data_IF_448188737953
#
_entry.id   IF_448188737953
#
_cell.length_a   1.000
_cell.length_b   1.000
_cell.length_c   1.000
_cell.angle_alpha   90.00
_cell.angle_beta   90.00
_cell.angle_gamma   90.00
#
_symmetry.space_group_name_H-M   'P 1'
#
loop_
_entity.id
_entity.type
_entity.pdbx_description
1 polymer ?
#
# COMPACT_ATOMS: atom_id res chain seq x y z
N UNK A 1 -24.33 21.21 21.87
CA UNK A 1 -24.44 19.41 21.12
C UNK A 1 -22.70 19.71 20.59
N UNK A 2 -21.67 19.25 21.36
CA UNK A 2 -20.30 18.94 21.55
C UNK A 2 -20.00 18.08 21.99
N UNK A 3 -20.57 16.46 20.69
CA UNK A 3 -19.76 15.26 21.21
C UNK A 3 -19.34 14.87 20.45
N UNK A 4 -18.90 15.10 19.19
CA UNK A 4 -18.41 15.07 17.39
C UNK A 4 -17.15 15.16 17.37
N UNK A 5 -16.01 15.97 18.29
CA UNK A 5 -14.80 16.33 17.72
C UNK A 5 -14.10 15.86 18.79
N UNK A 6 -13.97 14.78 19.71
CA UNK A 6 -13.19 13.96 20.63
C UNK A 6 -12.42 12.69 20.46
N UNK A 7 -13.11 11.87 19.47
CA UNK A 7 -12.68 10.70 19.46
C UNK A 7 -11.90 10.77 17.87
N UNK A 8 -11.73 11.57 17.50
CA UNK A 8 -10.19 11.35 16.48
C UNK A 8 -9.02 11.86 16.93
N UNK A 9 -8.68 11.95 18.12
CA UNK A 9 -7.34 12.23 18.80
C UNK A 9 -6.55 11.39 19.05
N UNK A 10 -7.45 9.95 19.80
CA UNK A 10 -6.62 8.67 20.19
C UNK A 10 -5.64 7.84 19.42
N UNK A 11 -6.17 8.61 17.72
CA UNK A 11 -5.44 6.73 17.39
C UNK A 11 -4.20 7.51 16.42
N UNK A 12 -3.84 8.33 16.52
CA UNK A 12 -2.38 8.78 15.79
C UNK A 12 -0.92 8.50 16.46
N UNK A 13 -1.19 7.77 17.73
CA UNK A 13 -0.21 7.19 18.53
C UNK A 13 0.37 6.16 18.40
N UNK A 14 -0.45 4.95 17.43
CA UNK A 14 0.49 4.13 16.90
C UNK A 14 1.44 3.63 15.88
N UNK A 15 1.21 4.96 15.36
CA UNK A 15 2.85 5.00 14.34
C UNK A 15 3.55 5.56 15.02
N UNK A 16 3.60 6.36 16.19
CA UNK A 16 4.50 6.39 16.74
C UNK A 16 5.10 5.19 17.62
N UNK A 17 4.18 4.29 18.26
CA UNK A 17 5.04 2.81 18.93
C UNK A 17 5.60 1.73 17.73
N UNK A 18 4.72 1.77 16.81
CA UNK A 18 5.51 0.72 15.69
C UNK A 18 6.68 1.47 14.96
N UNK A 19 6.97 2.75 14.89
CA UNK A 19 7.82 3.50 14.40
C UNK A 19 9.42 3.58 14.90
N UNK A 20 8.76 3.50 16.62
CA UNK A 20 10.10 3.60 17.80
C UNK A 20 10.01 2.12 18.10
N UNK A 21 9.09 1.01 17.93
CA UNK A 21 9.50 0.23 18.51
C UNK A 21 9.89 -1.18 17.02
N UNK A 22 10.36 -0.71 16.09
CA UNK A 22 10.98 -0.98 14.73
C UNK A 22 11.71 -0.35 14.79
N UNK A 23 11.71 0.77 15.19
CA UNK A 23 13.53 1.82 15.26
C UNK A 23 14.38 1.41 15.98
N UNK A 24 13.74 1.09 16.97
CA UNK A 24 14.68 1.02 18.71
C UNK A 24 15.45 -0.29 18.40
N UNK A 25 15.31 -1.20 17.43
CA UNK A 25 16.42 -2.62 17.49
C UNK A 25 17.35 -2.23 16.41
N UNK A 26 16.88 -1.18 15.92
CA UNK A 26 18.58 -0.44 14.79
C UNK A 26 19.01 0.16 15.14
N UNK A 27 18.64 0.97 16.47
CA UNK A 27 19.03 2.13 16.86
C UNK A 27 19.98 1.89 18.13
N UNK A 28 19.79 0.52 18.69
CA UNK A 28 20.05 0.47 19.95
C UNK A 28 21.74 -0.43 19.76
N UNK A 29 21.76 -1.02 18.82
CA UNK A 29 23.13 -1.24 18.14
C UNK A 29 24.12 -0.38 18.24
N UNK A 30 23.59 1.03 17.94
CA UNK A 30 24.79 2.55 17.49
C UNK A 30 24.71 3.52 18.47
N UNK A 31 24.26 3.40 19.80
CA UNK A 31 24.52 4.32 21.04
C UNK A 31 24.54 3.64 22.17
N UNK A 32 25.77 3.30 22.76
CA UNK A 32 25.96 3.16 23.99
C UNK A 32 26.94 4.11 24.13
N UNK A 33 27.41 5.28 24.41
CA UNK A 33 27.70 6.39 25.32
C UNK A 33 26.92 7.89 25.82
N UNK A 34 27.05 8.13 26.65
CA UNK A 34 26.17 9.41 26.89
C UNK A 34 25.32 9.57 27.60
N UNK A 35 25.47 9.36 29.66
CA UNK A 35 24.57 10.13 30.54
C UNK A 35 24.54 11.77 30.39
N UNK A 36 23.98 12.44 30.86
CA UNK A 36 24.08 13.81 31.59
C UNK A 36 22.18 13.98 31.68
N UNK A 37 22.33 13.83 33.99
CA UNK A 37 21.37 14.69 34.09
C UNK A 37 20.73 16.16 34.47
N UNK A 38 19.85 16.28 34.34
CA UNK A 38 19.61 17.80 34.79
C UNK A 38 17.73 18.01 35.00
N UNK A 39 17.79 18.69 36.03
CA UNK A 39 16.40 18.83 36.61
C UNK A 39 16.40 20.25 36.53
N UNK A 40 15.22 21.24 36.57
CA UNK A 40 14.87 22.32 36.66
C UNK A 40 13.37 22.63 36.68
N UNK A 41 12.70 23.10 37.57
CA UNK A 41 11.20 23.24 38.09
C UNK A 41 10.69 24.84 37.46
N UNK A 42 9.65 25.05 36.96
CA UNK A 42 9.01 26.13 36.52
C UNK A 42 7.66 26.10 36.18
N UNK A 43 6.71 26.71 36.95
CA UNK A 43 5.44 26.86 37.12
C UNK A 43 4.55 27.66 35.68
N UNK A 44 3.68 27.12 35.22
CA UNK A 44 2.81 28.39 34.58
C UNK A 44 1.47 27.56 33.89
N UNK A 45 0.26 28.24 34.68
CA UNK A 45 -0.73 28.09 34.16
C UNK A 45 -1.91 27.24 33.23
N UNK A 46 -3.14 26.76 33.92
CA UNK A 46 -4.11 25.63 33.92
C UNK A 46 -4.80 25.94 32.55
N UNK A 47 -4.30 25.01 31.25
CA UNK A 47 -5.78 25.18 30.50
C UNK A 47 -5.49 23.64 29.70
N UNK A 48 -6.39 22.48 30.03
CA UNK A 48 -6.97 21.80 29.17
C UNK A 48 -5.94 20.94 28.61
N UNK A 49 -5.02 20.50 28.86
CA UNK A 49 -3.98 19.80 27.84
C UNK A 49 -4.46 18.06 28.10
N UNK A 50 -5.37 17.37 27.96
CA UNK A 50 -5.76 16.23 28.26
C UNK A 50 -5.70 15.35 26.62
N UNK A 51 -4.57 14.99 26.40
CA UNK A 51 -4.15 13.91 25.40
C UNK A 51 -2.51 13.72 24.85
N UNK A 52 -1.77 13.99 25.80
CA UNK A 52 -0.10 13.67 25.33
C UNK A 52 0.04 12.34 26.74
N UNK A 53 -0.56 11.23 25.74
CA UNK A 53 0.02 10.09 26.76
C UNK A 53 0.26 9.17 25.49
N UNK A 54 1.44 8.88 24.75
CA UNK A 54 2.35 7.63 25.08
C UNK A 54 4.13 7.74 25.32
N UNK A 55 3.80 9.16 25.09
CA UNK A 55 5.34 9.71 24.94
C UNK A 55 4.88 11.53 25.14
N UNK A 56 5.41 11.86 26.04
CA UNK A 56 4.85 13.17 26.93
C UNK A 56 5.62 14.52 25.93
N UNK A 57 5.09 14.10 24.49
CA UNK A 57 5.29 15.53 23.13
C UNK A 57 4.62 15.74 22.94
N UNK A 58 4.59 17.42 22.71
CA UNK A 58 3.71 18.35 21.47
C UNK A 58 3.66 17.85 20.32
N UNK A 59 3.06 18.35 19.66
CA UNK A 59 2.47 17.98 18.63
C UNK A 59 3.71 18.44 17.44
N UNK A 60 4.13 19.54 17.63
CA UNK A 60 5.25 20.46 16.97
C UNK A 60 6.66 19.43 16.95
N UNK A 61 6.90 19.02 18.16
CA UNK A 61 7.92 18.16 18.27
C UNK A 61 8.13 16.60 17.87
N UNK A 62 6.50 15.92 17.85
CA UNK A 62 6.38 14.89 16.95
C UNK A 62 6.28 15.35 15.65
N UNK A 63 6.08 16.14 15.02
CA UNK A 63 5.98 16.53 13.38
C UNK A 63 7.21 16.58 12.98
N UNK A 64 8.64 17.33 13.72
CA UNK A 64 10.09 17.47 13.76
C UNK A 64 10.84 16.11 13.68
N UNK A 65 9.98 15.27 14.66
CA UNK A 65 10.90 13.43 14.97
C UNK A 65 10.31 12.65 13.60
N UNK A 66 8.48 12.61 13.65
CA UNK A 66 8.46 12.34 11.94
C UNK A 66 8.88 12.39 10.88
N UNK A 67 9.30 13.55 10.49
CA UNK A 67 10.10 13.95 9.40
C UNK A 67 11.47 14.06 9.08
N UNK A 68 12.21 14.36 10.38
CA UNK A 68 13.42 13.06 10.10
C UNK A 68 13.61 11.23 10.30
N UNK A 69 12.87 10.69 10.84
CA UNK A 69 12.62 9.45 10.78
C UNK A 69 12.28 9.21 9.18
N UNK A 70 11.36 9.82 8.94
CA UNK A 70 10.65 9.42 7.37
C UNK A 70 12.21 9.52 6.49
N UNK A 71 12.65 10.84 6.73
CA UNK A 71 14.40 11.46 6.02
C UNK A 71 14.83 10.45 5.68
N UNK A 72 15.39 9.47 7.24
CA UNK A 72 16.39 8.22 7.22
C UNK A 72 16.33 7.12 6.72
N UNK A 73 14.24 7.00 6.42
CA UNK A 73 13.82 5.45 5.99
C UNK A 73 13.73 5.96 4.75
N UNK A 74 13.79 6.83 3.99
CA UNK A 74 13.41 6.81 2.43
C UNK A 74 14.95 7.00 1.53
N UNK A 75 15.89 7.02 2.10
CA UNK A 75 17.17 7.48 2.20
C UNK A 75 17.51 5.85 1.91
N UNK A 76 16.91 4.40 2.55
CA UNK A 76 17.30 3.41 2.12
C UNK A 76 16.21 2.68 1.31
N UNK A 77 14.75 3.18 0.87
CA UNK A 77 13.76 2.96 0.47
C UNK A 77 14.33 1.47 -0.99
N UNK A 78 15.24 1.50 -1.53
CA UNK A 78 16.00 0.52 -2.36
C UNK A 78 16.23 -0.54 -2.07
N UNK A 79 16.52 -1.03 -0.14
CA UNK A 79 16.42 -2.01 0.32
C UNK A 79 15.69 -2.85 0.82
N UNK A 80 14.08 -2.29 1.20
CA UNK A 80 13.07 -2.73 1.47
C UNK A 80 12.16 -2.95 0.43
N UNK A 81 12.25 -2.25 -0.68
CA UNK A 81 11.29 -2.32 -1.72
C UNK A 81 11.75 -2.73 -3.02
N UNK A 82 12.22 -3.60 -3.45
CA UNK A 82 12.74 -4.27 -4.91
C UNK A 82 11.73 -4.86 -5.37
N UNK A 83 11.94 -4.51 -6.75
CA UNK A 83 11.24 -5.22 -7.90
C UNK A 83 12.22 -6.65 -8.30
N UNK A 84 11.44 -7.89 -8.41
CA UNK A 84 12.26 -9.05 -9.16
C UNK A 84 13.80 -8.50 -10.29
N UNK A 85 14.16 -9.16 -9.44
CA UNK A 85 15.26 -9.17 -11.08
C UNK A 85 15.71 -10.72 -11.93
N UNK A 86 16.13 -10.44 -12.93
CA UNK A 86 16.14 -11.90 -13.98
C UNK A 86 16.52 -12.97 -12.78
N UNK A 87 17.40 -13.44 -11.66
CA UNK A 87 17.53 -14.20 -10.98
C UNK A 87 16.48 -14.89 -10.36
N UNK A 88 15.35 -13.86 -10.04
CA UNK A 88 14.24 -13.99 -9.06
C UNK A 88 13.28 -15.05 -9.71
N UNK A 89 13.25 -14.47 -11.16
CA UNK A 89 12.01 -14.93 -12.03
C UNK A 89 11.33 -16.85 -11.57
N UNK A 90 12.41 -17.60 -11.94
CA UNK A 90 11.93 -18.98 -11.93
C UNK A 90 11.03 -19.27 -10.39
N UNK A 91 11.47 -18.60 -9.42
CA UNK A 91 11.15 -18.47 -7.79
C UNK A 91 9.61 -17.79 -8.13
N UNK A 92 9.30 -16.96 -7.91
CA UNK A 92 8.44 -15.86 -8.10
C UNK A 92 7.34 -16.38 -9.02
N UNK A 93 7.62 -17.19 -10.82
CA UNK A 93 6.57 -17.38 -11.77
C UNK A 93 6.42 -18.64 -11.05
N UNK A 94 7.09 -19.49 -10.10
CA UNK A 94 6.45 -21.07 -9.45
C UNK A 94 5.68 -20.02 -8.63
N UNK A 95 6.20 -19.62 -7.64
CA UNK A 95 5.38 -19.64 -6.92
C UNK A 95 3.56 -18.21 -6.76
N UNK A 96 3.53 -17.88 -7.63
CA UNK A 96 2.35 -17.25 -8.53
C UNK A 96 1.69 -18.26 -9.08
N UNK A 97 2.32 -18.92 -9.85
CA UNK A 97 1.50 -20.48 -10.33
C UNK A 97 0.96 -21.21 -9.41
N UNK A 98 1.63 -21.28 -8.18
CA UNK A 98 0.62 -22.45 -7.29
C UNK A 98 -0.63 -21.44 -6.77
N UNK A 99 -0.50 -20.29 -6.97
CA UNK A 99 -1.85 -19.50 -6.77
C UNK A 99 -3.28 -19.63 -7.40
N UNK A 100 -3.20 -19.48 -8.79
CA UNK A 100 -3.99 -19.82 -9.67
C UNK A 100 -3.88 -20.42 -11.17
N UNK A 101 -2.29 -21.12 -11.22
CA UNK A 101 -2.01 -21.42 -11.93
C UNK A 101 -1.87 -21.05 -13.73
N UNK A 102 -1.89 -19.72 -13.66
CA UNK A 102 -1.93 -18.79 -14.25
C UNK A 102 0.17 -18.61 -14.61
N UNK A 103 0.99 -19.09 -15.82
CA UNK A 103 2.17 -19.47 -16.34
C UNK A 103 2.76 -17.85 -15.66
N UNK A 104 4.00 -17.54 -15.45
CA UNK A 104 4.75 -16.41 -15.87
C UNK A 104 4.29 -15.00 -15.05
N UNK A 105 3.70 -15.25 -14.41
CA UNK A 105 2.90 -14.03 -13.37
C UNK A 105 4.21 -13.83 -12.56
N UNK A 106 4.79 -12.07 -12.24
CA UNK A 106 5.83 -12.12 -11.13
C UNK A 106 5.33 -10.96 -10.40
N UNK A 107 4.23 -10.53 -10.46
CA UNK A 107 3.26 -9.78 -8.98
C UNK A 107 1.95 -9.72 -9.88
N UNK A 108 1.21 -8.96 -8.74
CA UNK A 108 0.15 -8.30 -9.00
C UNK A 108 -0.04 -6.99 -8.40
N UNK A 109 -0.71 -5.77 -9.45
CA UNK A 109 -0.80 -4.66 -9.65
C UNK A 109 -2.08 -3.98 -9.22
N UNK A 110 -2.23 -3.44 -8.28
CA UNK A 110 -3.66 -2.20 -8.30
C UNK A 110 -3.21 -0.81 -7.26
N UNK A 111 -4.38 0.02 -7.37
CA UNK A 111 -4.50 0.78 -6.43
C UNK A 111 -5.36 0.87 -5.21
N UNK A 112 -4.86 1.77 -4.08
CA UNK A 112 -5.85 2.01 -3.31
C UNK A 112 -5.34 3.42 -2.53
N UNK A 113 -6.68 3.87 -2.17
CA UNK A 113 -6.78 5.02 -1.45
C UNK A 113 -6.30 5.26 -0.07
N UNK A 114 -5.12 6.56 0.29
CA UNK A 114 -4.77 6.67 1.54
C UNK A 114 -5.98 8.16 2.21
N UNK A 115 -6.78 8.26 2.67
CA UNK A 115 -7.43 9.36 3.04
C UNK A 115 -6.25 10.74 4.04
N UNK A 116 -6.58 11.99 2.90
CA UNK A 116 -5.84 12.53 3.78
C UNK A 116 -6.83 14.34 3.75
N UNK A 117 -6.34 15.00 4.36
CA UNK A 117 -7.32 16.43 4.53
C UNK A 117 -5.91 17.56 3.57
N UNK A 118 -7.00 17.34 2.05
CA UNK A 118 -5.82 18.66 1.02
C UNK A 118 -5.93 20.02 1.21
N UNK A 119 -4.91 20.76 0.37
CA UNK A 119 -5.25 21.95 -0.01
C UNK A 119 -6.46 22.50 -0.55
N UNK A 120 -6.53 23.19 0.52
CA UNK A 120 -7.97 24.06 -0.19
C UNK A 120 -8.07 24.88 -1.49
N UNK A 121 -6.58 25.25 -1.86
CA UNK A 121 -6.60 25.47 -3.37
C UNK A 121 -6.74 24.25 -4.56
N UNK A 122 -6.74 22.89 -4.36
CA UNK A 122 -6.30 21.89 -4.87
C UNK A 122 -7.47 20.82 -4.68
N UNK A 123 -8.77 21.23 -3.86
CA UNK A 123 -9.27 20.48 -3.02
C UNK A 123 -9.40 19.08 -3.98
N UNK A 124 -9.97 19.68 -4.94
CA UNK A 124 -10.96 18.63 -6.51
C UNK A 124 -10.00 17.63 -6.72
N UNK A 125 -9.10 17.96 -6.78
CA UNK A 125 -7.86 17.18 -7.33
C UNK A 125 -7.98 15.85 -6.49
N UNK A 126 -8.33 15.80 -5.28
CA UNK A 126 -7.97 14.77 -4.24
C UNK A 126 -9.66 13.98 -4.07
N UNK A 127 -10.41 14.51 -4.56
CA UNK A 127 -11.51 13.91 -4.75
C UNK A 127 -11.41 12.51 -5.64
N UNK A 128 -11.94 11.36 -4.66
CA UNK A 128 -12.02 10.30 -4.92
C UNK A 128 -13.23 10.17 -6.27
N UNK A 129 -13.57 8.99 -6.23
CA UNK A 129 -15.22 8.46 -7.57
C UNK A 129 -15.90 7.97 -6.18
N UNK A 130 -15.50 7.52 -4.75
CA UNK A 130 -16.26 7.57 -3.50
C UNK A 130 -16.26 8.67 -2.36
N UNK A 131 -16.21 9.97 -3.26
CA UNK A 131 -16.48 11.20 -2.67
C UNK A 131 -15.40 11.66 -1.53
N UNK A 132 -14.62 10.89 -1.42
CA UNK A 132 -13.82 11.77 -0.06
C UNK A 132 -12.50 11.78 -0.69
N UNK A 133 -11.62 12.49 -0.05
CA UNK A 133 -10.47 13.17 -0.49
C UNK A 133 -9.15 12.20 0.08
N UNK A 134 -8.20 11.66 -1.04
CA UNK A 134 -7.48 10.66 -0.74
C UNK A 134 -5.88 11.14 -1.77
N UNK A 135 -5.21 10.09 -1.06
CA UNK A 135 -3.58 9.56 -2.26
C UNK A 135 -4.40 8.27 -3.06
N UNK A 136 -4.20 8.69 -4.15
CA UNK A 136 -4.25 7.40 -4.89
C UNK A 136 -2.82 6.69 -5.13
N UNK A 137 -2.70 4.73 -4.64
CA UNK A 137 -1.42 4.78 -4.37
C UNK A 137 -1.57 3.45 -4.84
N UNK A 138 -0.76 3.31 -6.42
CA UNK A 138 -0.75 1.91 -7.03
C UNK A 138 0.53 0.80 -6.29
N UNK A 139 0.43 0.14 -5.66
CA UNK A 139 1.46 -0.81 -5.44
C UNK A 139 1.39 -2.03 -6.52
N UNK A 140 2.99 -2.62 -6.33
CA UNK A 140 3.32 -4.20 -7.11
C UNK A 140 3.32 -4.84 -5.65
N UNK A 141 2.83 -6.25 -5.99
CA UNK A 141 3.53 -6.99 -4.92
C UNK A 141 3.38 -8.30 -5.30
N UNK A 142 4.14 -9.46 -4.52
CA UNK A 142 4.65 -10.76 -4.83
C UNK A 142 3.86 -11.73 -4.02
N UNK A 143 3.86 -12.51 -4.20
CA UNK A 143 2.68 -14.48 -4.10
C UNK A 143 2.50 -14.08 -2.24
N UNK A 144 3.76 -13.75 -1.03
CA UNK A 144 3.86 -13.51 0.02
C UNK A 144 3.64 -12.24 0.28
N UNK A 145 2.44 -11.73 -0.24
CA UNK A 145 2.44 -10.08 0.05
C UNK A 145 3.64 -9.45 0.55
N UNK A 146 4.79 -9.84 -0.24
CA UNK A 146 6.01 -8.65 -0.15
C UNK A 146 5.54 -7.60 -1.01
N UNK A 147 5.82 -6.23 -0.68
CA UNK A 147 5.66 -5.23 -1.90
C UNK A 147 6.92 -4.84 -2.69
N UNK A 148 7.01 -5.22 -3.67
CA UNK A 148 7.84 -4.83 -4.64
C UNK A 148 8.11 -3.70 -5.40
N UNK A 149 6.94 -3.12 -5.70
CA UNK A 149 6.41 -1.50 -6.31
C UNK A 149 5.89 -0.76 -5.31
N UNK A 150 5.77 0.91 -5.13
CA UNK A 150 5.09 1.76 -4.43
C UNK A 150 4.96 3.26 -5.80
N UNK A 151 3.98 3.52 -6.00
CA UNK A 151 3.78 4.87 -6.87
C UNK A 151 2.89 5.62 -6.06
N UNK A 152 2.99 6.35 -4.69
CA UNK A 152 1.99 7.08 -3.87
C UNK A 152 1.87 8.71 -4.31
N UNK A 153 2.49 9.11 -5.35
CA UNK A 153 2.27 10.41 -6.22
C UNK A 153 0.95 11.39 -6.71
N UNK A 154 0.16 10.37 -6.55
CA UNK A 154 -0.66 11.03 -7.39
C UNK A 154 -2.12 11.14 -6.54
N UNK A 155 -2.98 12.19 -6.97
CA UNK A 155 -4.05 12.54 -5.72
C UNK A 155 -5.08 11.88 -5.85
N UNK A 156 -6.17 11.84 -5.65
CA UNK A 156 -7.43 10.63 -5.54
C UNK A 156 -8.34 10.74 -6.77
N UNK A 157 -8.55 11.59 -7.23
CA UNK A 157 -9.21 11.79 -8.69
C UNK A 157 -8.70 11.19 -9.99
N UNK A 158 -7.54 10.74 -9.35
CA UNK A 158 -6.77 9.98 -10.92
C UNK A 158 -6.69 8.61 -11.00
N UNK A 159 -6.79 7.70 -12.23
CA UNK A 159 -6.95 6.34 -12.58
C UNK A 159 -5.79 5.65 -12.35
N UNK A 160 -6.47 4.73 -11.94
CA UNK A 160 -5.49 3.44 -11.84
C UNK A 160 -4.30 3.19 -13.25
N UNK A 161 -4.94 3.36 -14.48
CA UNK A 161 -4.47 2.85 -15.44
C UNK A 161 -3.40 3.90 -16.01
N UNK A 162 -3.78 5.38 -15.61
CA UNK A 162 -3.10 6.76 -15.52
C UNK A 162 -1.34 6.62 -14.64
N UNK A 163 -1.89 6.36 -13.96
CA UNK A 163 -0.87 5.94 -12.82
C UNK A 163 -0.12 5.14 -13.02
N UNK A 164 -0.72 3.70 -13.86
CA UNK A 164 0.39 2.43 -14.16
C UNK A 164 1.07 3.15 -15.42
N UNK A 165 0.88 4.09 -16.36
CA UNK A 165 1.66 4.72 -17.73
C UNK A 165 2.69 5.85 -17.33
N UNK A 166 2.54 6.68 -16.16
CA UNK A 166 3.50 7.26 -15.74
C UNK A 166 4.10 6.66 -14.22
N UNK A 167 4.02 5.35 -14.40
CA UNK A 167 5.13 4.49 -13.35
C UNK A 167 6.54 4.84 -14.54
N UNK A 168 7.33 3.50 -13.05
CA UNK A 168 8.43 3.17 -13.65
C UNK A 168 8.16 1.61 -14.01
N UNK A 169 6.76 0.99 -13.96
CA UNK A 169 6.41 -0.27 -14.58
C UNK A 169 6.68 -0.52 -15.97
N UNK A 170 5.91 0.22 -16.99
CA UNK A 170 5.90 -0.26 -18.26
C UNK A 170 7.45 -0.19 -18.77
N UNK A 171 8.59 0.68 -18.17
CA UNK A 171 9.95 0.47 -18.43
C UNK A 171 10.55 -0.68 -17.96
N UNK A 172 9.89 -1.30 -16.87
CA UNK A 172 10.89 -2.60 -16.35
C UNK A 172 10.19 -3.67 -16.98
N UNK A 173 8.84 -3.81 -17.06
CA UNK A 173 8.27 -4.72 -17.56
C UNK A 173 9.07 -4.56 -18.91
N UNK A 174 9.21 -4.07 -19.83
CA UNK A 174 9.59 -4.11 -21.54
C UNK A 174 11.02 -4.43 -21.27
N UNK A 175 11.87 -4.09 -20.01
CA UNK A 175 13.42 -4.77 -20.23
C UNK A 175 13.01 -6.49 -19.52
N UNK A 176 12.18 -6.57 -19.34
CA UNK A 176 11.62 -8.39 -18.83
C UNK A 176 11.19 -9.01 -19.78
N UNK A 177 10.68 -8.37 -20.83
CA UNK A 177 9.63 -9.24 -21.73
C UNK A 177 9.96 -10.14 -22.44
N UNK A 178 11.12 -10.56 -22.79
CA UNK A 178 12.21 -11.51 -23.46
C UNK A 178 12.20 -12.71 -22.50
N UNK A 179 11.82 -12.37 -21.08
CA UNK A 179 11.23 -13.46 -20.43
C UNK A 179 10.00 -14.17 -20.17
N UNK A 180 9.24 -13.62 -20.82
CA UNK A 180 7.69 -14.05 -21.01
C UNK A 180 7.27 -14.07 -19.49
N UNK A 181 7.18 -12.77 -18.91
CA UNK A 181 6.58 -12.43 -17.86
C UNK A 181 5.61 -11.56 -17.53
N UNK A 182 4.49 -11.65 -16.84
CA UNK A 182 3.35 -10.48 -16.80
C UNK A 182 3.02 -10.36 -15.35
N UNK A 183 2.62 -9.16 -15.01
CA UNK A 183 1.80 -8.85 -13.70
C UNK A 183 0.33 -9.10 -14.56
N UNK A 184 -0.32 -9.53 -13.24
CA UNK A 184 -1.54 -8.82 -13.15
C UNK A 184 -2.44 -8.00 -12.47
N UNK A 185 -3.49 -7.88 -13.16
CA UNK A 185 -4.21 -5.94 -12.55
C UNK A 185 -4.86 -6.43 -12.68
N UNK A 186 -6.34 -5.57 -11.97
CA UNK A 186 -7.86 -5.67 -12.51
C UNK A 186 -8.62 -4.89 -13.64
N UNK A 187 -9.10 -5.55 -14.09
CA UNK A 187 -10.33 -4.46 -14.94
C UNK A 187 -10.32 -3.30 -15.27
N UNK A 188 -9.56 -2.09 -14.54
CA UNK A 188 -9.54 -1.01 -14.76
C UNK A 188 -8.29 -0.72 -15.33
N UNK A 189 -7.25 -1.70 -15.67
CA UNK A 189 -6.54 -1.60 -16.17
C UNK A 189 -6.54 -2.27 -17.82
N UNK A 190 -5.59 -1.50 -18.93
CA UNK A 190 -5.97 -1.91 -19.62
C UNK A 190 -5.06 -3.36 -19.94
N UNK A 191 -5.50 -4.54 -21.20
CA UNK A 191 -4.55 -5.92 -21.12
C UNK A 191 -3.40 -5.57 -21.84
N UNK A 192 -2.35 -5.40 -21.73
CA UNK A 192 -1.03 -5.27 -22.41
C UNK A 192 -0.07 -6.20 -22.43
N UNK A 193 0.88 -6.59 -23.12
CA UNK A 193 1.66 -7.44 -23.72
C UNK A 193 2.44 -7.85 -22.50
N UNK A 194 2.62 -7.39 -21.48
CA UNK A 194 3.36 -7.86 -20.16
C UNK A 194 2.38 -7.73 -18.95
N UNK A 195 0.67 -7.24 -19.00
CA UNK A 195 -0.22 -7.05 -17.97
C UNK A 195 -1.54 -7.50 -18.23
N UNK A 196 -1.51 -8.63 -17.58
CA UNK A 196 -2.62 -9.72 -17.88
C UNK A 196 -4.20 -9.26 -16.63
N UNK A 197 -5.41 -8.87 -17.37
CA UNK A 197 -6.82 -8.58 -17.24
C UNK A 197 -7.85 -9.51 -17.10
N UNK A 198 -8.73 -9.88 -16.14
CA UNK A 198 -10.01 -10.54 -16.41
C UNK A 198 -10.86 -10.20 -17.63
N UNK A 199 -11.36 -11.17 -18.30
CA UNK A 199 -11.98 -11.01 -19.46
C UNK A 199 -13.45 -10.56 -19.06
N UNK A 200 -13.64 -8.67 -19.04
CA UNK A 200 -14.92 -8.64 -18.53
C UNK A 200 -16.23 -8.92 -19.29
N UNK A 201 -16.45 -10.25 -20.33
CA UNK A 201 -17.90 -10.80 -20.40
C UNK A 201 -17.23 -12.09 -21.11
N UNK A 202 -17.11 -13.37 -20.86
CA UNK A 202 -16.87 -14.33 -20.90
C UNK A 202 -17.68 -14.96 -21.45
N UNK A 203 -17.43 -16.04 -22.63
CA UNK A 203 -18.41 -16.14 -23.40
C UNK A 203 -17.99 -18.15 -23.76
N UNK A 204 -17.12 -18.21 -23.10
CA UNK A 204 -16.52 -19.64 -23.09
C UNK A 204 -16.02 -20.11 -21.83
N UNK A 205 -16.23 -21.36 -21.67
CA UNK A 205 -15.64 -22.17 -20.56
C UNK A 205 -14.27 -21.69 -19.63
N UNK A 206 -13.53 -21.54 -21.12
CA UNK A 206 -11.72 -21.18 -21.21
C UNK A 206 -11.73 -20.21 -20.55
N UNK A 207 -12.75 -18.97 -20.85
CA UNK A 207 -12.60 -17.61 -20.51
C UNK A 207 -13.10 -17.88 -18.95
N UNK A 208 -14.53 -18.21 -18.38
CA UNK A 208 -14.70 -18.34 -17.06
C UNK A 208 -13.39 -18.89 -16.06
N UNK A 209 -12.55 -20.15 -16.79
CA UNK A 209 -11.93 -21.03 -16.02
C UNK A 209 -10.40 -19.47 -16.10
N UNK A 210 -10.08 -18.97 -16.79
CA UNK A 210 -9.10 -18.25 -16.56
C UNK A 210 -9.70 -17.22 -15.98
N UNK A 211 -10.92 -16.37 -16.01
CA UNK A 211 -11.02 -15.40 -14.82
C UNK A 211 -11.17 -16.13 -13.35
N UNK A 212 -11.76 -17.23 -12.91
CA UNK A 212 -11.38 -18.11 -11.63
C UNK A 212 -9.61 -17.98 -11.36
N UNK A 213 -9.44 -18.44 -12.19
CA UNK A 213 -7.87 -18.39 -12.19
C UNK A 213 -7.46 -16.90 -11.79
N UNK A 214 -7.41 -15.85 -12.21
CA UNK A 214 -7.41 -14.71 -12.47
C UNK A 214 -7.86 -14.00 -11.18
N UNK A 215 -9.19 -13.85 -11.00
CA UNK A 215 -9.41 -13.65 -9.74
C UNK A 215 -8.57 -14.25 -8.35
N UNK A 216 -8.55 -15.56 -8.40
CA UNK A 216 -7.45 -16.46 -7.09
C UNK A 216 -6.16 -15.79 -7.12
N UNK A 217 -5.74 -15.29 -8.63
CA UNK A 217 -4.19 -15.05 -8.16
C UNK A 217 -4.40 -13.33 -7.58
N UNK A 218 -4.90 -12.47 -8.57
CA UNK A 218 -4.65 -11.15 -8.36
C UNK A 218 -5.57 -10.84 -6.58
N UNK A 219 -6.24 -11.22 -5.83
CA UNK A 219 -6.29 -11.54 -4.83
C UNK A 219 -5.30 -11.67 -3.44
N UNK A 220 -4.31 -11.53 -4.02
CA UNK A 220 -2.89 -11.35 -3.43
C UNK A 220 -3.05 -10.42 -2.87
N UNK A 221 -3.27 -8.68 -4.14
CA UNK A 221 -2.66 -7.38 -3.83
C UNK A 221 -3.88 -7.17 -2.99
N UNK A 222 -5.24 -7.83 -2.91
CA UNK A 222 -6.19 -7.05 -1.69
C UNK A 222 -5.64 -7.47 -0.43
N UNK A 223 -4.91 -8.56 -0.41
CA UNK A 223 -4.73 -8.90 0.71
C UNK A 223 -3.98 -8.22 1.04
N UNK A 224 -2.79 -8.28 0.06
CA UNK A 224 -1.50 -7.11 1.01
C UNK A 224 -2.00 -5.69 1.52
N UNK A 225 -3.06 -5.11 0.55
CA UNK A 225 -3.08 -3.95 1.62
C UNK A 225 -4.19 -4.28 2.54
N UNK A 226 -4.96 -5.12 3.12
CA UNK A 226 -5.73 -5.35 3.44
C UNK A 226 -4.68 -5.62 5.23
N UNK A 227 -2.90 -6.20 4.87
CA UNK A 227 -2.65 -6.62 6.21
C UNK A 227 -1.80 -5.15 6.25
N UNK A 228 -1.38 -4.49 5.46
CA UNK A 228 -0.74 -3.19 5.37
C UNK A 228 -1.63 -1.94 6.28
N UNK A 229 -2.96 -1.87 5.67
CA UNK A 229 -3.97 -1.27 6.89
C UNK A 229 -4.16 -1.60 7.98
N UNK A 230 -3.87 -3.03 8.08
CA UNK A 230 -4.61 -3.11 9.50
C UNK A 230 -2.92 -2.74 10.58
N UNK A 231 -2.18 -3.50 9.73
CA UNK A 231 -0.15 -2.96 10.75
C UNK A 231 -0.90 -1.35 10.77
N UNK A 232 -0.91 -0.72 9.81
CA UNK A 232 -0.31 0.89 9.69
C UNK A 232 -1.94 1.33 9.47
N UNK A 233 -2.61 2.07 11.15
CA UNK A 233 -4.02 2.19 10.85
C UNK A 233 -4.92 3.81 10.31
N UNK A 234 -3.16 4.72 10.03
CA UNK A 234 -3.02 6.03 9.95
C UNK A 234 -3.35 5.55 7.98
N UNK A 235 -3.28 4.51 7.52
CA UNK A 235 -3.77 4.59 5.95
C UNK A 235 -4.95 3.64 5.60
N UNK A 236 -5.77 3.26 6.98
CA UNK A 236 -6.71 2.97 6.79
C UNK A 236 -7.86 3.86 7.15
N UNK A 237 -9.33 3.94 6.59
CA UNK A 237 -10.09 4.91 6.65
C UNK A 237 -10.71 5.72 8.25
N UNK A 238 -10.68 4.02 8.85
CA UNK A 238 -11.01 4.26 10.29
C UNK A 238 -9.80 4.66 11.48
N UNK A 239 -8.81 4.78 10.54
CA UNK A 239 -7.73 5.51 11.44
C UNK A 239 -7.86 7.58 10.93
N UNK A 240 -8.56 7.79 10.10
CA UNK A 240 -9.19 9.22 9.60
C UNK A 240 -8.07 9.92 8.79
N UNK A 241 -8.35 10.99 8.36
CA UNK A 241 -7.65 11.80 7.15
C UNK A 241 -5.94 11.86 7.73
N UNK A 242 -4.96 12.24 7.14
CA UNK A 242 -3.93 12.41 7.05
C UNK A 242 -4.07 13.89 7.28
N UNK A 243 -3.38 14.61 8.24
CA UNK A 243 -3.39 16.07 8.54
C UNK A 243 -1.94 16.53 8.27
N UNK A 244 -1.29 16.31 6.88
CA UNK A 244 -0.08 16.46 6.72
C UNK A 244 -0.57 16.60 4.67
N UNK A 245 0.73 17.69 4.17
CA UNK A 245 0.92 17.94 3.26
C UNK A 245 0.73 16.89 2.29
N UNK A 246 0.53 16.47 0.96
CA UNK A 246 0.01 15.63 -0.14
C UNK A 246 1.79 14.71 -0.01
N UNK A 247 2.79 15.75 -0.07
CA UNK A 247 4.35 15.17 -0.11
C UNK A 247 4.53 14.29 1.12
N UNK A 248 4.50 14.83 2.42
CA UNK A 248 4.24 14.47 3.52
C UNK A 248 3.52 13.19 3.75
N UNK A 249 1.94 13.07 3.04
CA UNK A 249 1.47 11.77 2.67
C UNK A 249 2.24 11.12 2.37
N UNK A 250 2.49 11.35 1.19
CA UNK A 250 3.23 9.99 0.19
C UNK A 250 4.40 9.80 0.77
N UNK A 251 4.88 10.27 1.75
CA UNK A 251 6.62 9.81 2.32
C UNK A 251 6.26 8.85 3.37
N UNK A 252 4.90 8.96 4.02
CA UNK A 252 4.18 8.37 5.29
C UNK A 252 4.27 6.94 4.88
N UNK A 253 3.34 7.11 3.29
CA UNK A 253 2.75 5.72 2.68
C UNK A 253 3.89 5.04 2.35
N UNK A 254 4.96 5.38 1.67
CA UNK A 254 6.34 4.91 1.55
C UNK A 254 6.62 3.95 2.71
N UNK A 255 7.27 4.54 3.61
CA UNK A 255 7.70 4.06 4.96
C UNK A 255 7.16 3.42 5.24
N UNK A 256 5.39 3.32 5.39
CA UNK A 256 4.61 2.15 6.01
C UNK A 256 4.77 0.82 4.98
N UNK A 257 5.31 1.16 3.61
CA UNK A 257 5.29 -0.06 3.10
C UNK A 257 6.64 -0.87 3.09
N UNK A 258 7.50 0.33 3.29
CA UNK A 258 9.06 -0.01 4.20
C UNK A 258 8.50 -1.33 5.14
N UNK A 259 8.22 -0.76 6.24
CA UNK A 259 8.24 -1.13 7.21
C UNK A 259 7.27 -2.16 7.35
N UNK A 260 6.37 -2.29 6.29
CA UNK A 260 5.47 -3.84 6.24
C UNK A 260 6.65 -5.05 5.76
N UNK A 261 7.18 -4.70 4.93
CA UNK A 261 8.09 -5.63 4.39
C UNK A 261 9.17 -6.60 5.02
N UNK A 262 9.73 -5.29 6.07
CA UNK A 262 10.54 -5.25 6.98
C UNK A 262 10.37 -6.42 8.21
N UNK A 263 8.78 -6.37 8.26
CA UNK A 263 7.85 -6.75 9.34
C UNK A 263 7.46 -8.44 9.01
N UNK A 264 6.98 -8.63 7.59
CA UNK A 264 7.12 -9.78 6.78
C UNK A 264 8.81 -10.66 7.08
N UNK A 265 9.45 -9.96 6.64
CA UNK A 265 11.01 -10.75 6.56
C UNK A 265 11.35 -10.90 7.98
N UNK A 266 10.96 -10.35 9.25
CA UNK A 266 11.35 -10.41 10.44
C UNK A 266 9.92 -11.30 11.39
N UNK A 267 9.00 -11.72 10.61
CA UNK A 267 7.93 -12.52 10.71
C UNK A 267 7.34 -12.06 11.88
N UNK A 268 7.29 -10.65 11.86
CA UNK A 268 6.71 -10.14 13.22
C UNK A 268 5.00 -10.09 13.13
N UNK A 269 4.33 -10.68 14.16
CA UNK A 269 3.34 -11.24 14.40
C UNK A 269 1.95 -10.26 14.61
N UNK A 270 0.56 -10.19 13.67
CA UNK A 270 0.05 -9.17 13.95
C UNK A 270 -0.88 -9.59 15.03
N UNK A 271 -1.17 -7.94 15.26
CA UNK A 271 -1.61 -8.17 17.12
C UNK A 271 -2.69 -8.35 16.91
N UNK A 272 -3.75 -9.38 17.11
CA UNK A 272 -4.90 -9.80 17.11
C UNK A 272 -5.72 -8.94 17.76
N UNK A 273 -6.40 -7.66 17.92
CA UNK A 273 -7.00 -7.13 18.50
C UNK A 273 -8.16 -8.07 18.97
N UNK A 274 -7.89 -8.47 20.46
CA UNK A 274 -8.98 -9.54 20.83
C UNK A 274 -10.40 -8.58 20.80
N UNK A 275 -11.25 -9.14 19.98
CA UNK A 275 -12.91 -8.86 19.42
C UNK A 275 -13.12 -10.38 19.11
N UNK A 276 -14.48 -10.59 19.60
CA UNK A 276 -15.24 -11.60 19.76
C UNK A 276 -14.89 -12.54 18.50
N UNK A 277 -14.59 -14.12 18.68
CA UNK A 277 -14.42 -14.73 17.58
C UNK A 277 -15.34 -14.47 16.27
N UNK A 278 -15.01 -13.88 15.24
CA UNK A 278 -16.19 -13.93 13.88
C UNK A 278 -15.41 -13.16 12.75
N UNK A 279 -14.52 -13.70 11.91
CA UNK A 279 -13.62 -13.57 10.79
C UNK A 279 -13.96 -11.34 10.55
N UNK A 280 -12.59 -11.49 10.21
CA UNK A 280 -12.28 -9.99 10.02
C UNK A 280 -12.03 -10.54 8.49
N UNK A 281 -12.94 -10.53 7.56
CA UNK A 281 -13.43 -10.09 6.65
C UNK A 281 -12.89 -8.31 6.61
N UNK A 282 -11.61 -8.20 6.14
CA UNK A 282 -11.37 -7.54 5.57
C UNK A 282 -12.58 -7.06 4.75
N UNK A 283 -13.07 -5.73 4.72
CA UNK A 283 -14.08 -4.94 3.73
C UNK A 283 -13.94 -4.89 2.43
N UNK A 284 -14.20 -5.75 1.66
CA UNK A 284 -13.53 -6.14 0.23
C UNK A 284 -13.88 -4.81 -0.50
N UNK A 285 -13.78 -3.59 -0.54
CA UNK A 285 -14.04 -2.38 -1.39
C UNK A 285 -14.84 -3.15 -2.45
N UNK A 286 -16.01 -2.99 -2.87
CA UNK A 286 -16.31 -3.88 -4.34
C UNK A 286 -15.93 -3.05 -5.28
N UNK A 287 -15.48 -3.79 -6.55
CA UNK A 287 -14.94 -3.38 -7.41
C UNK A 287 -16.15 -3.13 -8.45
N UNK A 288 -15.87 -1.84 -8.78
CA UNK A 288 -17.15 -1.30 -9.48
C UNK A 288 -16.95 -0.74 -11.02
N UNK A 289 -17.69 -1.42 -11.64
CA UNK A 289 -17.37 -1.44 -13.69
C UNK A 289 -16.84 0.06 -13.57
N UNK A 290 -15.75 0.24 -14.26
CA UNK A 290 -14.74 1.20 -14.93
C UNK A 290 -15.69 1.44 -16.35
N UNK A 291 -16.05 2.51 -17.27
CA UNK A 291 -16.78 2.66 -17.98
C UNK A 291 -15.21 3.71 -18.32
N UNK A 292 -14.33 3.35 -19.06
CA UNK A 292 -13.20 3.87 -19.67
C UNK A 292 -13.47 3.59 -21.11
N UNK A 293 -13.30 5.03 -22.15
CA UNK A 293 -12.61 5.12 -23.11
C UNK A 293 -11.79 3.89 -23.82
N UNK A 294 -12.46 3.71 -25.54
CA UNK A 294 -11.71 2.20 -26.02
C UNK A 294 -10.55 2.60 -26.58
N UNK A 295 -9.61 2.40 -25.21
CA UNK A 295 -7.81 2.11 -25.75
C UNK A 295 -7.88 0.64 -26.48
N UNK A 296 -6.89 0.43 -27.31
CA UNK A 296 -6.07 -0.69 -28.53
C UNK A 296 -5.45 -1.45 -27.03
N UNK A 297 -6.23 -2.18 -27.32
CA UNK A 297 -6.27 -3.70 -26.27
C UNK A 297 -5.53 -4.89 -26.62
N UNK A 298 -3.88 -5.31 -25.99
CA UNK A 298 -3.46 -6.00 -26.70
C UNK A 298 -4.15 -7.26 -26.11
N UNK A 299 -4.85 -7.75 -26.70
CA UNK A 299 -5.60 -8.87 -26.83
C UNK A 299 -4.66 -10.63 -27.07
N UNK A 300 -4.01 -10.42 -27.62
CA UNK A 300 -3.84 -11.60 -28.01
C UNK A 300 -2.65 -12.44 -27.42
N UNK A 301 -2.44 -11.84 -26.48
CA UNK A 301 -1.86 -12.10 -25.21
C UNK A 301 -2.61 -13.26 -24.04
N UNK A 302 -3.49 -12.43 -23.41
CA UNK A 302 -4.71 -13.18 -22.91
C UNK A 302 -5.25 -14.00 -23.53
N UNK A 303 -5.29 -14.01 -24.92
CA UNK A 303 -5.81 -14.62 -25.70
C UNK A 303 -5.38 -16.20 -25.61
N UNK A 304 -3.90 -15.98 -25.88
CA UNK A 304 -2.93 -17.19 -26.52
C UNK A 304 -2.78 -18.05 -24.67
N UNK A 305 -2.83 -17.94 -24.20
CA UNK A 305 -3.10 -17.73 -22.36
C UNK A 305 -4.07 -18.67 -22.18
N UNK A 306 -5.18 -18.22 -22.89
CA UNK A 306 -6.82 -18.48 -22.30
C UNK A 306 -6.62 -20.03 -23.32
N UNK A 307 -6.30 -19.90 -24.62
CA UNK A 307 -6.17 -21.33 -25.14
C UNK A 307 -5.44 -21.91 -24.84
N UNK A 308 -3.94 -21.95 -24.50
CA UNK A 308 -2.93 -22.75 -24.06
C UNK A 308 -3.33 -23.46 -22.85
N UNK A 309 -3.71 -22.85 -21.94
CA UNK A 309 -3.51 -23.22 -20.56
C UNK A 309 -5.07 -23.49 -19.74
N UNK A 310 -6.60 -22.96 -20.40
CA UNK A 310 -7.95 -23.39 -19.64
C UNK A 310 -8.76 -23.96 -20.46
N UNK A 311 -8.22 -24.74 -21.15
CA UNK A 311 -9.12 -25.58 -22.29
C UNK A 311 -10.18 -26.95 -21.25
#
# INVERSE_FOLDING_TARGET
MAVGVVTARVRSVMVGVLVMDVVADDVVHASVSGDITGREEGEEEEGDTEEAVAVGMSQPMFSKVLSRVLSALLKHMRSYIVFPEVGDLPTVKGDFYALGHIPNIIGAIDGTHVALVPPRESEQMYRNRKSYHSMNVQVVCLSDQYISNVNAKFPGSVHDAYIMRNSSIPYVMEQLQRHRVWLIGDSGYPNLSWLLTSVRNPRTRAEERYNEAHGRTSRVIERTFGLLKARFRCLHMTGGSLMYSPKKVCQIIVACCMLHNQALRRQVPFLQEDGPAGGVVAAVEPAENEEEEDEEDDTDNRDTVIQQYFQ
#
